data_IF_567179065246
#
_entry.id   IF_567179065246
#
_cell.length_a   1.000
_cell.length_b   1.000
_cell.length_c   1.000
_cell.angle_alpha   90.00
_cell.angle_beta   90.00
_cell.angle_gamma   90.00
#
_symmetry.space_group_name_H-M   'P 1'
#
loop_
_entity.id
_entity.type
_entity.pdbx_description
1 polymer ?
#
# COMPACT_ATOMS: atom_id res chain seq x y z
N UNK A 1 -11.79 33.47 7.39
CA UNK A 1 -11.59 33.92 5.79
C UNK A 1 -11.25 32.28 5.21
N UNK A 2 -12.50 31.92 4.07
CA UNK A 2 -12.62 31.04 3.56
C UNK A 2 -11.36 30.89 2.53
N UNK A 3 -10.80 29.65 2.91
CA UNK A 3 -9.64 29.32 1.84
C UNK A 3 -10.58 28.60 0.65
N UNK A 4 -10.61 29.12 -0.66
CA UNK A 4 -11.02 28.89 -1.93
C UNK A 4 -10.02 27.94 -2.18
N UNK A 5 -10.37 25.94 -2.23
CA UNK A 5 -9.33 25.45 -3.09
C UNK A 5 -9.83 25.47 -4.43
N UNK A 6 -8.18 25.55 -5.11
CA UNK A 6 -8.25 26.10 -6.28
C UNK A 6 -7.48 24.31 -6.90
N UNK A 7 -7.60 23.70 -8.29
CA UNK A 7 -7.25 22.82 -8.32
C UNK A 7 -7.02 23.00 -9.84
N UNK A 8 -5.55 23.19 -10.33
CA UNK A 8 -5.10 23.31 -11.79
C UNK A 8 -4.50 21.80 -12.44
N UNK A 9 -4.94 22.07 -13.61
CA UNK A 9 -4.70 20.53 -14.39
C UNK A 9 -3.19 20.99 -15.08
N UNK A 10 -1.76 20.67 -14.66
CA UNK A 10 -0.88 21.20 -14.97
C UNK A 10 -0.50 20.12 -16.07
N UNK A 11 -0.49 18.87 -15.39
CA UNK A 11 0.27 17.71 -16.33
C UNK A 11 -0.46 17.20 -17.36
N UNK A 12 -0.07 16.94 -18.78
CA UNK A 12 -0.57 16.19 -19.84
C UNK A 12 0.71 15.34 -20.48
N UNK A 13 -0.14 14.40 -20.74
CA UNK A 13 0.72 13.62 -22.12
C UNK A 13 0.15 13.54 -23.27
N UNK A 14 0.75 12.99 -24.08
CA UNK A 14 0.26 13.16 -25.31
C UNK A 14 0.87 11.36 -26.26
N UNK A 15 -0.07 11.01 -27.00
CA UNK A 15 -0.01 9.47 -27.99
C UNK A 15 -0.45 9.81 -29.10
N UNK A 16 0.36 9.14 -29.73
CA UNK A 16 0.26 9.49 -31.02
C UNK A 16 -0.77 7.96 -31.38
N UNK A 17 -1.63 8.35 -32.73
CA UNK A 17 -2.57 7.51 -33.20
C UNK A 17 -1.64 5.91 -33.38
N UNK A 18 -0.55 6.21 -33.62
CA UNK A 18 0.08 4.82 -34.19
C UNK A 18 0.34 4.13 -32.77
N UNK A 19 0.68 4.47 -31.79
CA UNK A 19 0.88 4.19 -30.70
C UNK A 19 -0.22 2.97 -29.93
N UNK A 20 -1.69 4.71 -30.15
CA UNK A 20 -2.73 3.95 -29.40
C UNK A 20 -3.47 2.82 -30.57
N UNK A 21 -2.60 2.87 -31.66
CA UNK A 21 -3.32 1.22 -31.81
C UNK A 21 -2.92 -0.03 -31.67
N UNK A 22 -1.77 0.33 -31.10
CA UNK A 22 -0.76 -0.77 -30.71
C UNK A 22 -0.95 -1.16 -29.04
N UNK A 23 -1.36 -0.36 -28.50
CA UNK A 23 -1.95 -0.64 -27.03
C UNK A 23 -3.27 0.22 -26.88
N UNK A 24 -4.67 -0.50 -27.32
CA UNK A 24 -5.34 -0.44 -27.52
C UNK A 24 -5.98 -0.51 -26.24
N UNK A 25 -5.90 -1.29 -24.67
CA UNK A 25 -5.84 -1.04 -23.65
C UNK A 25 -5.04 -0.03 -22.41
N UNK A 26 -4.89 0.75 -23.02
CA UNK A 26 -4.46 1.68 -22.24
C UNK A 26 -4.76 2.51 -21.68
N UNK A 27 -5.25 3.17 -20.46
CA UNK A 27 -5.60 3.89 -19.68
C UNK A 27 -5.07 4.94 -18.41
N UNK A 28 -6.17 5.96 -18.09
CA UNK A 28 -4.62 6.78 -17.73
C UNK A 28 -5.75 7.22 -16.40
N UNK A 29 -4.41 7.25 -15.11
CA UNK A 29 -5.38 7.71 -13.98
C UNK A 29 -4.09 8.64 -12.92
N UNK A 30 -5.24 9.63 -12.39
CA UNK A 30 -4.27 10.77 -11.59
C UNK A 30 -4.31 10.20 -9.92
N UNK A 31 -2.99 10.12 -9.47
CA UNK A 31 -2.49 9.25 -7.82
C UNK A 31 -2.04 10.54 -7.72
N UNK A 32 -3.26 11.05 -6.35
CA UNK A 32 -2.52 12.11 -5.67
C UNK A 32 -1.77 11.13 -4.47
N UNK A 33 -0.39 12.47 -3.97
CA UNK A 33 0.19 12.10 -2.81
C UNK A 33 0.54 12.82 -1.84
N UNK A 34 0.07 12.70 -0.64
CA UNK A 34 0.33 13.64 0.94
C UNK A 34 1.52 14.37 1.03
N UNK A 35 2.61 13.88 0.09
CA UNK A 35 4.02 14.36 0.18
C UNK A 35 4.48 15.65 -1.06
N UNK A 36 3.17 15.52 -1.92
CA UNK A 36 3.86 16.43 -3.41
C UNK A 36 2.10 17.31 -3.46
N UNK A 37 2.31 18.28 -3.79
CA UNK A 37 1.37 19.58 -4.16
C UNK A 37 0.93 18.97 -5.85
N UNK A 38 1.91 17.98 -6.32
CA UNK A 38 2.01 17.50 -8.08
C UNK A 38 1.32 16.04 -7.81
N UNK A 39 0.14 15.61 -8.38
CA UNK A 39 -0.72 14.84 -8.48
C UNK A 39 0.12 14.33 -10.11
N UNK A 40 0.63 12.57 -9.48
CA UNK A 40 1.10 11.59 -10.71
C UNK A 40 -0.04 11.17 -11.94
N UNK A 41 0.20 11.53 -13.17
CA UNK A 41 -0.33 10.92 -14.26
C UNK A 41 0.20 9.20 -14.60
N UNK A 42 -0.28 8.17 -13.98
CA UNK A 42 -0.45 7.09 -14.56
C UNK A 42 -1.05 6.17 -15.46
N UNK A 43 -0.24 6.03 -16.39
CA UNK A 43 -0.37 5.39 -17.67
C UNK A 43 -0.35 3.78 -17.33
N UNK A 44 -1.44 3.12 -17.61
CA UNK A 44 -1.42 1.77 -17.53
C UNK A 44 -2.29 0.68 -18.24
N UNK A 45 -1.18 -0.06 -18.81
CA UNK A 45 -1.66 -0.72 -20.15
C UNK A 45 -2.77 -1.93 -19.22
N UNK A 46 -3.84 -2.09 -19.78
CA UNK A 46 -4.46 -3.46 -18.37
C UNK A 46 -5.04 -4.90 -19.48
N UNK A 47 -3.86 -5.52 -19.87
CA UNK A 47 -3.91 -7.02 -19.49
C UNK A 47 -4.16 -7.28 -17.97
N UNK A 48 -5.25 -8.14 -17.50
CA UNK A 48 -5.19 -8.88 -16.73
C UNK A 48 -3.87 -9.60 -16.08
N UNK A 49 -2.63 -8.86 -15.70
CA UNK A 49 -1.74 -9.33 -15.64
C UNK A 49 -1.97 -9.81 -13.79
N UNK A 50 -2.00 -10.98 -13.40
CA UNK A 50 -1.94 -11.28 -11.62
C UNK A 50 -1.04 -10.60 -11.10
N UNK A 51 -1.40 -9.63 -10.27
CA UNK A 51 -0.33 -8.56 -9.57
C UNK A 51 0.50 -9.85 -9.37
N UNK A 52 2.09 -9.95 -9.61
CA UNK A 52 2.59 -10.81 -9.15
C UNK A 52 2.32 -10.86 -7.63
N UNK A 53 2.36 -12.13 -6.93
CA UNK A 53 1.91 -12.25 -5.72
C UNK A 53 3.24 -11.49 -4.99
N UNK A 54 2.64 -10.17 -4.67
CA UNK A 54 4.33 -9.54 -3.77
C UNK A 54 4.63 -10.35 -2.69
N UNK A 55 5.91 -10.45 -3.00
CA UNK A 55 6.97 -11.25 -2.22
C UNK A 55 7.04 -10.18 -0.43
N UNK A 56 6.87 -11.13 0.37
CA UNK A 56 6.47 -10.40 1.47
C UNK A 56 7.86 -9.85 2.10
N UNK A 57 7.93 -8.65 2.28
CA UNK A 57 9.03 -7.88 2.93
C UNK A 57 8.32 -7.52 4.55
N UNK A 58 9.21 -7.22 5.18
CA UNK A 58 8.84 -6.80 6.39
C UNK A 58 9.39 -5.67 6.30
N UNK A 59 8.11 -4.76 6.46
CA UNK A 59 8.04 -3.14 6.46
C UNK A 59 8.79 -2.45 7.92
N UNK A 60 10.26 -1.74 7.85
CA UNK A 60 10.63 -1.14 8.62
C UNK A 60 9.85 -0.32 9.66
N UNK A 61 8.90 0.26 9.13
CA UNK A 61 7.54 0.86 10.28
C UNK A 61 6.91 0.14 10.88
N UNK A 62 7.32 -1.08 11.17
CA UNK A 62 6.14 -2.00 11.78
C UNK A 62 6.88 -2.34 12.98
N UNK A 63 8.62 -1.93 13.02
CA UNK A 63 9.43 -1.78 14.47
C UNK A 63 9.22 -1.05 15.24
N UNK A 64 8.73 -1.42 16.08
CA UNK A 64 8.77 -0.48 17.49
C UNK A 64 7.15 0.07 17.50
N UNK A 65 5.99 -0.60 17.12
CA UNK A 65 4.83 -0.12 17.02
C UNK A 65 4.69 -1.31 17.77
N UNK A 66 3.38 -1.12 19.11
CA UNK A 66 2.58 -1.63 19.89
C UNK A 66 1.88 -3.30 19.43
N UNK A 67 2.09 -4.10 19.56
CA UNK A 67 1.98 -5.69 19.31
C UNK A 67 2.26 -6.04 17.99
N UNK A 68 3.86 -5.50 17.48
CA UNK A 68 4.17 -6.53 16.49
C UNK A 68 4.69 -7.41 17.03
N UNK A 69 5.89 -7.27 18.14
CA UNK A 69 6.54 -7.97 18.88
C UNK A 69 5.57 -9.46 19.28
N UNK A 70 4.18 -9.19 20.05
CA UNK A 70 3.40 -10.40 20.45
C UNK A 70 3.34 -10.83 19.26
N UNK A 71 3.07 -10.55 18.06
CA UNK A 71 2.70 -11.02 16.83
C UNK A 71 3.60 -12.15 16.34
N UNK A 72 4.72 -11.37 16.49
CA UNK A 72 5.79 -12.75 16.27
C UNK A 72 6.40 -13.69 16.83
N UNK A 73 6.19 -13.25 18.21
CA UNK A 73 6.47 -14.21 19.04
C UNK A 73 4.91 -15.16 19.43
N UNK A 74 3.88 -14.87 19.25
CA UNK A 74 2.66 -15.90 19.56
C UNK A 74 3.05 -16.68 18.47
N UNK A 75 3.16 -16.29 16.55
CA UNK A 75 3.26 -16.99 15.81
C UNK A 75 4.68 -17.71 15.59
N UNK A 76 5.78 -17.26 15.88
CA UNK A 76 6.92 -18.23 15.85
C UNK A 76 6.83 -19.64 16.96
N UNK A 77 6.61 -19.14 18.12
CA UNK A 77 6.42 -20.19 18.98
C UNK A 77 4.93 -21.61 18.54
N UNK A 78 4.45 -21.38 17.64
CA UNK A 78 3.31 -22.23 17.08
C UNK A 78 4.43 -23.39 16.65
N UNK A 79 3.18 -24.53 17.35
CA UNK A 79 4.15 -25.73 16.92
C UNK A 79 3.71 -26.45 15.77
N UNK A 80 4.56 -26.87 15.22
CA UNK A 80 4.72 -27.62 13.78
C UNK A 80 5.13 -28.93 13.74
N UNK A 81 4.58 -29.90 13.61
CA UNK A 81 5.03 -31.75 13.50
C UNK A 81 5.53 -31.99 12.09
N UNK A 82 6.91 -32.46 12.20
CA UNK A 82 7.12 -33.11 10.52
C UNK A 82 8.72 -32.56 10.77
N UNK A 83 9.84 -32.88 9.39
CA UNK A 83 10.86 -33.12 9.56
C UNK A 83 11.54 -30.97 10.25
N UNK A 84 12.62 -31.16 10.62
CA UNK A 84 12.98 -30.00 10.99
C UNK A 84 13.14 -28.78 10.03
N UNK A 85 13.30 -29.15 8.40
CA UNK A 85 12.85 -28.11 7.55
C UNK A 85 11.62 -27.71 7.35
N UNK A 86 10.40 -28.38 7.35
CA UNK A 86 9.60 -28.27 7.60
C UNK A 86 8.60 -27.60 8.90
N UNK A 87 9.23 -28.15 9.88
CA UNK A 87 9.00 -27.02 10.91
C UNK A 87 9.47 -25.22 10.83
N UNK A 88 10.37 -25.30 10.09
CA UNK A 88 11.12 -24.18 10.05
C UNK A 88 10.38 -22.98 9.12
N UNK A 89 9.74 -23.84 7.93
CA UNK A 89 9.30 -22.88 6.72
C UNK A 89 7.80 -22.90 7.52
N UNK A 90 7.13 -23.96 8.58
CA UNK A 90 5.65 -23.78 8.82
C UNK A 90 5.82 -22.09 9.78
N UNK A 91 7.07 -22.38 10.51
CA UNK A 91 6.71 -21.36 11.47
C UNK A 91 7.45 -20.29 10.62
N UNK A 92 7.74 -19.61 9.45
CA UNK A 92 8.01 -18.23 8.72
C UNK A 92 6.96 -18.55 7.94
N UNK A 93 6.15 -19.36 7.57
CA UNK A 93 5.13 -19.05 6.92
C UNK A 93 3.78 -18.31 7.68
N UNK A 94 3.51 -18.92 8.69
CA UNK A 94 2.64 -18.51 9.78
C UNK A 94 3.39 -17.29 10.60
N UNK A 95 4.33 -17.09 10.74
CA UNK A 95 4.83 -15.49 11.16
C UNK A 95 4.28 -14.56 10.15
N UNK A 96 4.59 -14.80 9.29
CA UNK A 96 4.24 -14.03 7.49
C UNK A 96 2.87 -14.18 7.48
N UNK A 97 2.14 -14.88 7.44
CA UNK A 97 0.70 -14.60 7.45
C UNK A 97 0.05 -13.88 8.36
N UNK A 98 0.44 -14.10 10.45
CA UNK A 98 -0.09 -12.92 11.16
C UNK A 98 0.52 -12.28 11.00
N UNK A 99 1.66 -11.60 10.56
CA UNK A 99 2.37 -10.18 10.35
C UNK A 99 1.33 -9.67 9.38
N UNK A 100 0.72 -10.13 7.93
CA UNK A 100 0.25 -9.51 7.03
C UNK A 100 -1.11 -8.91 7.65
N UNK A 101 -1.82 -10.08 8.43
CA UNK A 101 -3.17 -9.53 8.81
C UNK A 101 -2.76 -8.91 10.22
N UNK A 102 -1.90 -8.65 10.55
CA UNK A 102 -1.67 -7.44 11.60
C UNK A 102 -1.64 -6.00 10.86
N UNK A 103 -0.66 -6.23 9.79
CA UNK A 103 -0.55 -5.21 9.19
C UNK A 103 -1.91 -4.18 8.54
N UNK A 104 -2.63 -5.19 7.88
CA UNK A 104 -3.60 -4.82 7.24
C UNK A 104 -4.76 -3.94 8.81
N UNK A 105 -4.84 -4.11 9.72
CA UNK A 105 -5.12 -3.55 10.70
C UNK A 105 -4.51 -2.18 11.15
N UNK A 106 -3.21 -2.19 11.11
CA UNK A 106 -1.93 -1.39 11.38
C UNK A 106 -2.29 -0.16 10.20
N UNK A 107 -2.96 -0.67 8.85
CA UNK A 107 -2.76 0.47 7.66
C UNK A 107 -3.95 1.06 7.89
N UNK A 108 -5.31 0.45 8.33
CA UNK A 108 -6.86 1.32 8.47
C UNK A 108 -6.54 2.06 9.76
N UNK A 109 -5.96 1.76 11.25
CA UNK A 109 -5.23 3.26 11.72
C UNK A 109 -4.71 4.45 11.15
N UNK A 110 -3.37 4.09 10.71
CA UNK A 110 -3.24 4.87 9.74
C UNK A 110 -3.73 5.94 8.89
N UNK A 111 -4.72 5.06 8.03
CA UNK A 111 -5.65 6.15 7.35
C UNK A 111 -6.54 6.82 7.91
N UNK A 112 -7.13 6.15 8.98
CA UNK A 112 -8.23 6.91 10.03
C UNK A 112 -7.51 8.45 10.64
N UNK A 113 -6.34 8.10 10.83
CA UNK A 113 -5.59 9.10 11.82
C UNK A 113 -5.01 10.05 10.81
N UNK A 114 -4.76 9.64 8.89
CA UNK A 114 -4.20 11.03 8.16
C UNK A 114 -5.63 11.92 8.16
N UNK A 115 -7.35 10.89 7.62
CA UNK A 115 -8.14 11.41 7.43
C UNK A 115 -8.61 12.58 8.80
N UNK A 116 -8.44 12.29 9.73
CA UNK A 116 -8.84 12.99 11.07
C UNK A 116 -7.75 14.20 10.83
N UNK A 117 -6.40 14.52 10.99
CA UNK A 117 -5.44 15.32 10.70
C UNK A 117 -5.65 16.16 9.49
N UNK A 118 -6.05 15.74 8.22
CA UNK A 118 -6.48 16.45 7.13
C UNK A 118 -7.98 16.89 7.50
N UNK A 119 -8.53 16.80 8.17
CA UNK A 119 -10.01 17.19 8.60
C UNK A 119 -9.71 18.38 9.82
N UNK A 120 -8.55 18.17 10.50
CA UNK A 120 -8.05 18.98 11.83
C UNK A 120 -7.30 20.39 11.18
N UNK A 121 -7.00 20.04 9.84
CA UNK A 121 -6.27 21.27 9.08
C UNK A 121 -7.06 21.90 8.38
N UNK A 122 -8.20 21.11 7.73
CA UNK A 122 -9.25 22.06 7.57
C UNK A 122 -10.33 22.78 8.37
N UNK A 123 -10.03 22.63 9.81
CA UNK A 123 -10.95 23.30 10.80
C UNK A 123 -9.53 24.47 11.33
N UNK A 124 -8.57 24.42 10.95
CA UNK A 124 -7.96 25.56 11.88
C UNK A 124 -7.35 26.69 11.10
N UNK A 125 -8.22 26.68 9.67
CA UNK A 125 -7.81 27.86 8.69
C UNK A 125 -9.20 28.39 8.35
#
# INVERSE_FOLDING_TARGET
MGYQFVEEKLDRFFISFGWLSQHPLTSSSNIGRSSSEHNLILLTESPSTPHPQKRFHLDRRWIGKEGIHEVISKAWNTQHFGTPIFQVQSKIKETRISLLKWSRNFRTGLNNVKVSTTQLEQHTL
#
